data_IF_653893054218
#
_entry.id   IF_653893054218
#
_cell.length_a   1.000
_cell.length_b   1.000
_cell.length_c   1.000
_cell.angle_alpha   90.00
_cell.angle_beta   90.00
_cell.angle_gamma   90.00
#
_symmetry.space_group_name_H-M   'P 1'
#
loop_
_entity.id
_entity.type
_entity.pdbx_description
1 polymer ?
#
# COMPACT_ATOMS: atom_id res chain seq x y z
N UNK A 1 -46.35 13.02 -18.33
CA UNK A 1 -46.49 12.00 -19.42
C UNK A 1 -45.19 11.21 -19.52
N UNK A 2 -45.28 9.85 -18.66
CA UNK A 2 -44.35 8.84 -19.13
C UNK A 2 -42.94 8.66 -18.67
N UNK A 3 -42.52 7.94 -18.20
CA UNK A 3 -42.49 6.76 -17.16
C UNK A 3 -40.75 5.89 -17.11
N UNK A 4 -40.61 5.65 -15.96
CA UNK A 4 -40.20 4.52 -15.45
C UNK A 4 -38.65 4.15 -15.99
N UNK A 5 -37.60 4.03 -15.25
CA UNK A 5 -37.10 2.44 -14.55
C UNK A 5 -36.23 2.85 -13.95
N UNK A 6 -36.23 2.22 -12.53
CA UNK A 6 -35.79 2.16 -11.20
C UNK A 6 -34.46 0.75 -11.35
N UNK A 7 -33.57 1.27 -11.05
CA UNK A 7 -32.94 -0.40 -10.24
C UNK A 7 -32.14 -0.16 -9.46
N UNK A 8 -32.39 -0.36 -8.08
CA UNK A 8 -32.11 -0.43 -6.62
C UNK A 8 -31.44 -2.02 -6.71
N UNK A 9 -30.19 -1.85 -6.28
CA UNK A 9 -29.46 -2.93 -5.53
C UNK A 9 -28.82 -3.02 -4.15
N UNK A 10 -28.72 -4.37 -3.91
CA UNK A 10 -29.51 -4.83 -2.71
C UNK A 10 -28.13 -5.04 -1.48
N UNK A 11 -28.71 -4.37 -0.57
CA UNK A 11 -27.96 -4.06 0.98
C UNK A 11 -28.07 -5.78 1.38
N UNK A 12 -26.86 -6.10 1.91
CA UNK A 12 -26.19 -7.46 2.27
C UNK A 12 -26.28 -7.46 3.95
N UNK A 13 -26.84 -8.19 4.83
CA UNK A 13 -27.66 -8.08 5.82
C UNK A 13 -26.50 -7.57 6.92
N UNK A 14 -26.66 -7.01 7.99
CA UNK A 14 -25.87 -6.39 8.84
C UNK A 14 -26.02 -7.64 10.18
N UNK A 15 -25.01 -8.38 11.08
CA UNK A 15 -25.88 -9.50 11.90
C UNK A 15 -24.93 -8.93 13.84
N UNK A 16 -25.83 -8.90 14.10
CA UNK A 16 -25.83 -8.74 15.94
C UNK A 16 -24.81 -7.95 16.78
N UNK A 17 -25.43 -6.93 16.97
CA UNK A 17 -24.88 -6.59 18.09
C UNK A 17 -24.93 -7.27 19.73
N UNK A 18 -24.43 -7.49 20.51
CA UNK A 18 -24.59 -7.60 21.89
C UNK A 18 -23.23 -7.33 22.60
N UNK A 19 -23.47 -6.29 23.46
CA UNK A 19 -23.19 -5.53 24.74
C UNK A 19 -23.47 -6.24 25.88
N UNK A 20 -22.55 -6.74 26.80
CA UNK A 20 -23.02 -7.06 28.46
C UNK A 20 -22.44 -8.21 28.91
N UNK A 21 -21.14 -8.10 29.32
CA UNK A 21 -20.82 -7.34 31.45
C UNK A 21 -21.76 -8.75 31.97
N UNK A 22 -21.30 -9.38 32.81
CA UNK A 22 -20.16 -9.29 33.74
C UNK A 22 -20.16 -10.76 34.98
N UNK A 23 -19.04 -10.75 36.04
CA UNK A 23 -19.39 -11.58 36.81
C UNK A 23 -18.84 -13.35 36.67
N UNK A 24 -18.18 -14.27 37.73
CA UNK A 24 -17.49 -13.88 38.57
C UNK A 24 -17.51 -15.00 38.92
N UNK A 25 -15.46 -15.89 38.85
CA UNK A 25 -15.16 -16.69 40.30
C UNK A 25 -13.85 -16.61 40.23
N UNK A 26 -13.25 -16.10 40.59
CA UNK A 26 -11.58 -16.29 41.27
C UNK A 26 -11.67 -17.62 42.03
N UNK A 27 -10.35 -18.32 41.51
CA UNK A 27 -9.46 -18.36 42.90
C UNK A 27 -8.16 -19.24 42.16
N UNK A 28 -7.23 -18.88 42.36
CA UNK A 28 -5.86 -18.93 43.34
C UNK A 28 -5.10 -20.09 42.13
N UNK A 29 -3.76 -19.28 41.43
CA UNK A 29 -2.54 -19.28 42.15
C UNK A 29 -2.32 -20.43 42.73
N UNK A 30 -0.97 -21.37 42.58
CA UNK A 30 0.15 -21.16 41.81
C UNK A 30 1.10 -22.56 41.67
N UNK A 31 1.88 -22.74 40.76
CA UNK A 31 3.24 -23.28 40.47
C UNK A 31 4.38 -23.15 39.43
N UNK A 32 5.60 -22.95 39.90
CA UNK A 32 6.43 -22.88 39.35
C UNK A 32 7.76 -23.67 40.58
N UNK A 33 8.89 -23.98 40.37
CA UNK A 33 9.92 -24.18 39.15
C UNK A 33 9.86 -25.89 38.29
N UNK A 34 10.66 -25.51 37.04
CA UNK A 34 11.08 -26.93 36.44
C UNK A 34 12.72 -26.91 37.55
N UNK A 35 13.76 -27.74 37.37
CA UNK A 35 13.75 -28.54 35.97
C UNK A 35 14.72 -30.02 36.33
N UNK A 36 15.09 -30.09 34.71
CA UNK A 36 15.91 -30.79 34.56
C UNK A 36 16.01 -32.27 33.84
N UNK A 37 16.79 -32.81 32.50
CA UNK A 37 16.73 -32.98 30.97
C UNK A 37 17.35 -34.52 31.54
N UNK A 38 17.51 -35.24 30.63
CA UNK A 38 18.96 -36.65 30.11
C UNK A 38 18.20 -37.83 30.85
N UNK A 39 17.89 -38.48 30.26
CA UNK A 39 19.22 -39.44 28.83
C UNK A 39 18.12 -40.75 28.24
N UNK A 40 18.32 -40.74 26.72
CA UNK A 40 18.32 -41.88 25.93
C UNK A 40 19.40 -42.81 26.21
N UNK A 41 19.11 -43.78 26.27
CA UNK A 41 20.30 -45.30 25.91
C UNK A 41 19.09 -46.65 25.49
N UNK A 42 19.60 -46.74 24.13
CA UNK A 42 18.78 -47.97 23.29
C UNK A 42 19.90 -49.65 23.85
N UNK A 43 19.62 -50.51 23.65
CA UNK A 43 20.37 -52.05 23.75
C UNK A 43 19.68 -52.46 22.31
N UNK A 44 20.46 -53.73 21.70
CA UNK A 44 20.43 -53.90 20.16
C UNK A 44 20.33 -55.82 20.94
N UNK A 45 19.73 -56.27 19.79
CA UNK A 45 20.36 -58.06 19.00
C UNK A 45 18.94 -59.17 19.67
N UNK A 46 19.09 -60.00 18.68
CA UNK A 46 19.11 -60.40 17.28
C UNK A 46 18.82 -61.55 17.24
N UNK A 47 18.76 -62.89 15.97
CA UNK A 47 18.34 -63.74 15.49
C UNK A 47 17.41 -64.84 16.50
N UNK A 48 16.68 -65.70 15.92
CA UNK A 48 17.15 -66.48 14.67
C UNK A 48 16.33 -67.71 14.71
N UNK A 49 15.76 -68.32 13.21
CA UNK A 49 15.35 -69.46 13.03
C UNK A 49 14.43 -70.28 13.55
N UNK A 50 13.68 -71.05 12.94
CA UNK A 50 13.13 -72.20 12.33
C UNK A 50 12.79 -73.96 13.54
N UNK A 51 11.26 -73.63 13.52
CA UNK A 51 10.47 -74.93 14.03
C UNK A 51 9.26 -75.15 13.83
N UNK A 52 8.50 -76.09 12.91
CA UNK A 52 7.26 -76.52 12.46
C UNK A 52 6.57 -77.28 13.93
N UNK A 53 4.86 -77.37 13.61
CA UNK A 53 4.31 -78.33 14.25
C UNK A 53 3.94 -78.21 15.69
N UNK A 54 2.90 -78.64 16.61
CA UNK A 54 1.81 -79.11 16.65
C UNK A 54 0.68 -79.18 17.56
N UNK A 55 -0.25 -79.20 17.71
CA UNK A 55 -1.65 -80.02 18.19
C UNK A 55 -1.26 -79.93 20.17
N UNK A 56 -2.43 -79.67 20.85
CA UNK A 56 -2.44 -80.22 22.15
C UNK A 56 -3.58 -80.11 22.97
N UNK A 57 -4.92 -80.84 22.58
CA UNK A 57 -6.39 -80.33 23.68
C UNK A 57 -5.58 -80.82 24.94
N UNK A 58 -6.15 -80.04 26.22
CA UNK A 58 -6.61 -80.76 27.17
C UNK A 58 -7.65 -80.62 27.84
N UNK A 59 -8.51 -81.28 28.24
CA UNK A 59 -9.74 -80.52 29.08
C UNK A 59 -9.44 -80.71 30.70
N UNK A 60 -10.32 -79.90 31.36
CA UNK A 60 -10.30 -79.95 32.66
C UNK A 60 -12.06 -79.68 33.06
N UNK A 61 -12.54 -80.37 33.80
CA UNK A 61 -13.58 -80.50 35.10
C UNK A 61 -13.28 -79.62 35.59
N UNK A 62 -14.44 -78.99 36.51
CA UNK A 62 -14.91 -78.08 37.59
C UNK A 62 -14.00 -79.12 39.44
N UNK A 63 -13.80 -78.54 40.45
CA UNK A 63 -14.37 -77.64 40.95
C UNK A 63 -13.74 -76.50 41.54
N UNK A 64 -14.20 -74.65 41.52
CA UNK A 64 -13.76 -74.36 42.69
C UNK A 64 -12.99 -73.92 43.26
N UNK A 65 -11.93 -72.79 43.53
CA UNK A 65 -11.38 -72.20 44.37
C UNK A 65 -9.93 -70.90 43.85
N UNK A 66 -10.44 -69.96 44.26
CA UNK A 66 -10.10 -68.77 44.89
C UNK A 66 -9.29 -67.78 43.17
N UNK A 67 -9.76 -66.73 43.19
CA UNK A 67 -9.77 -66.09 42.36
C UNK A 67 -7.98 -65.48 42.70
N UNK A 68 -7.03 -65.98 41.40
CA UNK A 68 -5.95 -65.93 41.25
C UNK A 68 -5.56 -64.90 40.28
N UNK A 69 -5.30 -63.81 40.27
CA UNK A 69 -4.49 -62.88 39.09
C UNK A 69 -3.50 -63.81 38.30
N UNK A 70 -4.30 -63.53 37.00
CA UNK A 70 -3.24 -64.51 35.79
C UNK A 70 -2.62 -63.09 35.27
N UNK A 71 -1.41 -62.78 35.81
CA UNK A 71 -0.38 -61.76 34.64
C UNK A 71 -0.39 -62.68 33.48
N UNK A 72 -0.28 -61.85 32.77
CA UNK A 72 0.77 -61.75 31.62
C UNK A 72 0.47 -63.22 30.08
N UNK A 73 0.06 -62.69 29.06
CA UNK A 73 0.18 -63.00 28.23
C UNK A 73 -0.04 -62.14 26.75
N UNK A 74 1.52 -62.98 26.69
CA UNK A 74 2.07 -62.39 25.33
C UNK A 74 2.30 -62.15 24.40
N UNK A 75 1.09 -61.06 23.99
CA UNK A 75 0.64 -60.42 23.16
C UNK A 75 1.88 -59.98 22.13
N UNK A 76 2.47 -60.21 20.97
CA UNK A 76 2.87 -59.83 19.89
C UNK A 76 2.88 -57.87 20.37
N UNK A 77 4.12 -57.68 20.00
CA UNK A 77 3.99 -55.32 20.29
C UNK A 77 2.62 -54.75 19.42
N UNK A 78 2.44 -55.32 18.10
CA UNK A 78 1.66 -55.37 17.39
C UNK A 78 0.58 -55.07 17.34
N UNK A 79 -0.14 -55.90 17.88
CA UNK A 79 -0.97 -56.51 18.88
C UNK A 79 -1.64 -55.02 20.01
N UNK A 80 -0.41 -55.87 20.66
CA UNK A 80 -0.73 -54.15 21.98
C UNK A 80 -0.77 -53.05 21.21
N UNK A 81 0.19 -52.14 20.48
CA UNK A 81 -0.27 -51.59 19.59
C UNK A 81 -1.88 -50.80 18.91
N UNK A 82 -1.89 -51.93 18.08
CA UNK A 82 -3.26 -51.85 17.40
C UNK A 82 -4.31 -51.91 18.39
N UNK A 83 -4.27 -52.24 19.51
CA UNK A 83 -5.25 -52.21 20.29
C UNK A 83 -5.07 -50.64 20.76
N UNK A 84 -4.28 -50.32 21.34
CA UNK A 84 -4.04 -48.74 22.14
C UNK A 84 -4.53 -47.94 21.01
N UNK A 85 -4.23 -47.89 19.69
CA UNK A 85 -4.14 -47.16 18.47
C UNK A 85 -5.92 -47.33 17.80
N UNK A 86 -6.12 -48.28 18.35
CA UNK A 86 -7.86 -48.14 18.01
C UNK A 86 -8.52 -47.68 19.07
N UNK A 87 -8.57 -47.47 20.32
CA UNK A 87 -8.71 -47.06 21.53
C UNK A 87 -8.46 -45.25 21.50
N UNK A 88 -7.55 -44.87 21.06
CA UNK A 88 -7.32 -43.57 20.66
C UNK A 88 -8.13 -43.31 19.59
N UNK A 89 -8.00 -43.76 18.66
CA UNK A 89 -9.36 -43.22 17.34
C UNK A 89 -10.59 -43.34 17.22
N UNK A 90 -10.76 -44.17 18.59
CA UNK A 90 -12.43 -44.00 18.61
C UNK A 90 -13.07 -42.98 20.32
N UNK A 91 -11.53 -42.93 20.90
CA UNK A 91 -11.98 -41.66 21.91
C UNK A 91 -11.34 -40.17 21.29
N UNK A 92 -10.98 -39.95 20.37
CA UNK A 92 -10.65 -38.98 19.59
C UNK A 92 -11.80 -37.72 19.57
N UNK A 93 -11.20 -36.31 19.65
CA UNK A 93 -12.32 -35.38 19.21
C UNK A 93 -12.82 -35.38 17.75
N UNK A 94 -11.68 -36.02 16.78
CA UNK A 94 -11.89 -35.76 15.59
C UNK A 94 -12.92 -36.70 15.12
N UNK A 95 -14.14 -36.38 14.69
CA UNK A 95 -15.86 -36.84 14.55
C UNK A 95 -15.79 -38.29 13.60
N UNK A 96 -14.92 -37.31 12.18
CA UNK A 96 -15.15 -38.87 11.27
C UNK A 96 -14.20 -40.22 11.64
N UNK A 97 -13.37 -39.86 12.36
CA UNK A 97 -12.05 -41.05 12.64
C UNK A 97 -12.97 -42.49 13.43
N UNK A 98 -13.13 -42.07 14.79
CA UNK A 98 -14.92 -43.01 15.25
C UNK A 98 -15.11 -43.84 14.49
N UNK A 99 -15.47 -43.23 12.98
CA UNK A 99 -16.69 -44.22 12.59
C UNK A 99 -15.69 -45.00 11.77
N UNK A 100 -14.79 -44.38 11.32
CA UNK A 100 -13.95 -45.27 10.69
C UNK A 100 -13.21 -46.67 10.61
N UNK A 101 -13.13 -46.88 12.30
CA UNK A 101 -12.33 -47.72 13.26
C UNK A 101 -13.96 -48.40 13.61
N UNK A 102 -14.58 -47.90 14.14
CA UNK A 102 -16.01 -48.51 14.65
C UNK A 102 -16.91 -49.59 13.46
N UNK A 103 -17.11 -48.96 12.65
CA UNK A 103 -17.28 -49.91 11.34
C UNK A 103 -17.11 -51.10 10.77
N UNK A 104 -17.89 -51.55 10.96
CA UNK A 104 -17.31 -53.68 10.25
C UNK A 104 -17.55 -53.82 8.98
N UNK A 105 -18.21 -53.20 8.34
CA UNK A 105 -18.04 -53.31 6.78
C UNK A 105 -17.47 -52.35 5.88
N UNK A 106 -16.62 -53.23 5.13
CA UNK A 106 -15.30 -52.56 4.49
C UNK A 106 -15.53 -51.56 3.45
N UNK A 107 -17.20 -51.42 2.74
CA UNK A 107 -17.18 -50.48 1.84
C UNK A 107 -17.90 -49.14 2.56
N UNK A 108 -18.37 -48.96 4.10
CA UNK A 108 -18.51 -48.05 4.33
C UNK A 108 -17.45 -47.69 5.05
N UNK A 109 -16.43 -48.49 5.56
CA UNK A 109 -15.70 -47.84 6.31
C UNK A 109 -14.33 -46.87 4.92
N UNK A 110 -14.51 -47.46 4.17
CA UNK A 110 -13.46 -47.22 2.59
C UNK A 110 -14.32 -45.62 2.32
N UNK A 111 -16.30 -45.10 2.43
CA UNK A 111 -16.37 -44.22 2.30
C UNK A 111 -16.46 -43.45 3.23
N UNK A 112 -16.29 -43.65 4.69
CA UNK A 112 -15.95 -42.91 5.56
C UNK A 112 -14.19 -42.54 6.03
N UNK A 113 -13.22 -43.56 5.13
CA UNK A 113 -12.14 -42.84 4.77
C UNK A 113 -12.16 -41.98 3.89
N UNK A 114 -12.98 -41.59 2.71
CA UNK A 114 -12.76 -40.60 1.77
C UNK A 114 -12.84 -39.54 2.33
N UNK A 115 -14.13 -39.56 2.82
CA UNK A 115 -14.31 -38.44 3.83
C UNK A 115 -13.89 -37.49 4.46
N UNK A 116 -13.16 -38.17 5.60
CA UNK A 116 -12.10 -37.78 6.43
C UNK A 116 -11.10 -36.87 5.51
N UNK A 117 -10.30 -38.13 4.13
CA UNK A 117 -9.58 -37.75 3.67
C UNK A 117 -10.06 -36.04 2.72
N UNK A 118 -10.97 -36.18 2.12
CA UNK A 118 -11.91 -35.11 1.51
C UNK A 118 -11.65 -33.99 2.34
N UNK A 119 -12.12 -33.96 3.58
CA UNK A 119 -11.97 -33.13 4.81
C UNK A 119 -10.56 -32.48 5.09
N UNK A 120 -9.88 -33.15 5.39
CA UNK A 120 -8.38 -32.49 5.86
C UNK A 120 -7.27 -32.27 4.37
N UNK A 121 -7.55 -32.56 3.21
CA UNK A 121 -7.28 -32.18 2.07
C UNK A 121 -7.97 -30.36 1.77
N UNK A 122 -9.18 -30.45 2.35
CA UNK A 122 -9.69 -28.97 2.23
C UNK A 122 -9.75 -28.13 3.34
N UNK A 123 -8.86 -28.43 4.60
CA UNK A 123 -8.90 -27.78 5.80
C UNK A 123 -7.35 -27.27 5.07
N UNK A 124 -6.55 -28.10 4.73
CA UNK A 124 -4.67 -27.55 4.50
C UNK A 124 -5.20 -26.95 3.31
N UNK A 125 -5.93 -26.77 2.14
CA UNK A 125 -5.91 -25.98 0.94
C UNK A 125 -6.62 -24.42 1.50
N UNK A 126 -7.63 -24.22 2.16
CA UNK A 126 -7.71 -22.71 3.38
C UNK A 126 -6.93 -22.67 3.98
N UNK A 127 -6.09 -23.32 4.59
CA UNK A 127 -5.01 -22.90 5.55
C UNK A 127 -3.92 -22.69 4.91
N UNK A 128 -3.57 -23.00 3.92
CA UNK A 128 -2.66 -22.37 2.74
C UNK A 128 -3.04 -21.07 2.09
N UNK A 129 -4.03 -21.05 1.63
CA UNK A 129 -4.89 -19.93 0.95
C UNK A 129 -4.95 -18.53 2.33
N UNK A 130 -5.28 -19.31 3.68
CA UNK A 130 -5.38 -17.90 4.68
C UNK A 130 -3.50 -17.55 4.67
N UNK A 131 -3.09 -18.27 4.87
CA UNK A 131 -1.47 -17.98 5.38
C UNK A 131 -0.91 -17.02 4.05
N UNK A 132 -0.86 -17.52 3.01
CA UNK A 132 -1.16 -16.60 1.40
C UNK A 132 -1.20 -15.17 1.65
N UNK A 133 -2.83 -15.02 1.62
CA UNK A 133 -3.53 -13.85 2.27
C UNK A 133 -2.99 -13.54 3.05
N UNK A 134 -2.40 -13.73 4.37
CA UNK A 134 -1.79 -13.23 5.53
C UNK A 134 -0.38 -12.54 5.10
N UNK A 135 0.66 -13.68 4.48
CA UNK A 135 1.67 -13.26 4.08
C UNK A 135 2.00 -12.19 2.60
N UNK A 136 0.69 -11.94 2.00
CA UNK A 136 0.37 -11.13 1.03
C UNK A 136 0.84 -9.48 1.99
N UNK A 137 0.75 -9.32 3.23
CA UNK A 137 0.46 -8.14 3.64
C UNK A 137 -0.53 -7.17 3.25
N UNK A 138 -1.35 -7.76 2.66
CA UNK A 138 -2.77 -6.73 2.41
C UNK A 138 -3.23 -5.38 3.75
N UNK A 139 -2.81 -4.65 3.18
CA UNK A 139 -2.98 -3.11 4.29
C UNK A 139 -4.43 -2.24 3.77
N UNK A 140 -5.76 -2.63 4.56
CA UNK A 140 -6.41 -1.96 3.75
C UNK A 140 -6.83 -0.67 4.98
N UNK A 141 -6.17 0.50 4.00
CA UNK A 141 -6.19 1.56 4.56
C UNK A 141 -7.49 2.66 4.55
N UNK A 142 -8.19 2.12 5.58
CA UNK A 142 -9.42 3.64 5.81
C UNK A 142 -9.00 5.09 5.74
N UNK A 143 -9.66 5.83 4.64
CA UNK A 143 -9.13 7.09 4.86
C UNK A 143 -10.29 7.71 6.04
N UNK A 144 -9.74 7.91 7.04
CA UNK A 144 -10.05 8.88 8.31
C UNK A 144 -10.36 10.25 7.53
N UNK A 145 -11.56 10.91 7.80
CA UNK A 145 -11.80 12.32 7.69
C UNK A 145 -11.39 13.24 8.92
N UNK A 146 -10.70 13.64 9.55
CA UNK A 146 -10.33 14.40 11.01
C UNK A 146 -10.83 16.48 10.38
N UNK A 147 -11.66 16.67 10.76
CA UNK A 147 -12.31 18.12 10.49
C UNK A 147 -11.69 18.98 11.59
N UNK A 148 -11.26 18.86 12.66
CA UNK A 148 -10.38 19.63 13.64
C UNK A 148 -9.52 19.39 14.48
N UNK A 149 -8.75 19.39 13.50
CA UNK A 149 -7.19 19.27 14.11
C UNK A 149 -6.43 20.42 13.72
N UNK A 150 -5.81 21.49 14.21
CA UNK A 150 -4.88 22.57 13.96
C UNK A 150 -4.46 22.00 13.04
N UNK A 151 -4.62 22.58 11.65
CA UNK A 151 -3.51 22.35 10.67
C UNK A 151 -2.77 23.28 10.26
N UNK A 152 -1.42 23.44 10.08
CA UNK A 152 -0.54 24.77 9.64
C UNK A 152 -0.85 25.39 8.26
N UNK A 153 -1.05 26.47 8.25
CA UNK A 153 -1.78 26.75 6.90
C UNK A 153 -0.08 26.37 5.73
N UNK A 154 -0.31 25.89 4.72
CA UNK A 154 0.54 25.52 3.48
C UNK A 154 1.23 27.02 3.28
N UNK A 155 2.72 26.85 2.56
CA UNK A 155 3.04 27.92 1.60
C UNK A 155 2.48 27.28 0.64
N UNK A 156 2.35 28.87 -0.31
CA UNK A 156 1.37 28.58 -1.66
C UNK A 156 2.46 29.43 -2.41
N UNK A 157 2.54 28.89 -3.46
CA UNK A 157 3.56 28.92 -4.64
C UNK A 157 2.91 29.56 -6.12
N UNK A 158 2.91 30.95 -6.28
CA UNK A 158 2.46 31.15 -7.49
C UNK A 158 3.07 31.41 -8.92
N UNK A 159 3.11 31.43 -10.06
CA UNK A 159 4.18 31.21 -11.62
C UNK A 159 2.93 31.78 -12.44
N UNK A 160 3.68 32.64 -13.36
CA UNK A 160 2.55 32.99 -14.49
C UNK A 160 2.72 31.59 -15.48
N UNK A 161 1.89 31.36 -16.21
CA UNK A 161 1.94 30.90 -16.96
C UNK A 161 2.72 31.18 -18.21
N UNK A 162 3.21 32.50 -18.23
CA UNK A 162 3.87 33.07 -19.36
C UNK A 162 5.27 33.37 -18.49
N UNK A 163 6.42 32.55 -19.57
CA UNK A 163 7.49 33.17 -18.44
C UNK A 163 7.98 34.43 -18.55
N UNK A 164 7.48 35.20 -19.50
CA UNK A 164 7.84 36.84 -19.89
C UNK A 164 6.73 37.02 -19.98
N UNK A 165 7.11 38.61 -19.35
CA UNK A 165 6.21 40.02 -18.99
C UNK A 165 6.28 40.45 -20.59
N UNK A 166 5.00 41.46 -20.90
CA UNK A 166 4.63 42.38 -21.86
C UNK A 166 5.91 43.11 -22.26
N UNK A 167 6.23 44.19 -21.05
CA UNK A 167 7.78 44.72 -21.34
C UNK A 167 8.68 43.92 -21.58
N UNK A 168 9.32 42.76 -21.27
CA UNK A 168 10.09 41.72 -21.76
C UNK A 168 10.01 41.18 -22.86
N UNK A 169 8.66 40.95 -23.10
CA UNK A 169 9.09 40.34 -25.00
C UNK A 169 9.19 41.74 -25.62
N UNK A 170 8.44 42.97 -25.43
CA UNK A 170 8.95 44.19 -26.25
C UNK A 170 10.79 44.13 -26.29
N UNK A 171 11.11 44.11 -25.45
CA UNK A 171 12.54 44.50 -25.35
C UNK A 171 13.45 43.15 -26.33
N UNK A 172 13.12 41.75 -26.13
CA UNK A 172 13.41 40.80 -26.68
C UNK A 172 12.67 40.66 -28.38
N UNK A 173 12.07 41.16 -28.70
CA UNK A 173 11.52 41.72 -30.08
C UNK A 173 12.63 42.80 -30.79
N UNK A 174 12.73 43.69 -29.63
CA UNK A 174 13.79 45.38 -30.38
C UNK A 174 15.14 44.22 -30.58
N UNK A 175 15.59 43.58 -29.29
CA UNK A 175 16.81 43.28 -29.63
C UNK A 175 17.01 42.12 -30.79
N UNK A 176 15.60 41.42 -31.45
CA UNK A 176 16.00 40.59 -32.60
C UNK A 176 16.00 39.67 -32.17
N UNK A 177 15.99 38.84 -31.06
CA UNK A 177 15.68 37.26 -30.49
C UNK A 177 14.45 36.50 -31.20
N UNK A 178 14.87 35.57 -31.14
CA UNK A 178 13.70 34.32 -32.18
C UNK A 178 12.66 34.10 -31.14
N UNK A 179 11.84 34.29 -31.30
CA UNK A 179 10.36 33.76 -30.33
C UNK A 179 10.66 32.20 -29.95
N UNK A 180 10.13 31.91 -28.71
CA UNK A 180 10.82 30.70 -28.21
C UNK A 180 10.02 29.21 -29.00
N UNK A 181 9.08 29.25 -29.33
CA UNK A 181 8.42 28.24 -30.09
C UNK A 181 9.40 27.74 -31.36
N UNK A 182 9.49 29.14 -32.31
CA UNK A 182 10.66 29.26 -33.74
C UNK A 182 12.19 28.80 -32.78
N UNK A 183 12.68 28.88 -32.16
CA UNK A 183 14.23 28.88 -31.61
C UNK A 183 13.44 27.10 -30.89
N UNK A 184 13.15 26.16 -30.25
CA UNK A 184 13.07 24.79 -30.03
C UNK A 184 12.52 24.12 -31.54
N UNK A 185 11.42 24.93 -32.46
CA UNK A 185 11.33 24.04 -33.54
C UNK A 185 12.84 23.92 -34.63
N UNK A 186 13.43 25.15 -34.67
CA UNK A 186 14.90 24.71 -35.64
C UNK A 186 15.66 24.06 -34.93
N UNK A 187 15.63 23.94 -33.28
CA UNK A 187 16.65 22.89 -32.64
C UNK A 187 15.87 21.32 -32.75
N UNK A 188 15.40 21.42 -33.20
CA UNK A 188 14.28 19.81 -33.51
C UNK A 188 14.61 19.24 -35.14
N UNK A 189 14.93 20.73 -36.35
CA UNK A 189 15.10 20.10 -37.68
C UNK A 189 16.14 19.84 -37.49
N UNK A 190 17.40 20.43 -36.66
CA UNK A 190 18.56 19.89 -36.75
C UNK A 190 19.32 18.76 -36.34
N UNK A 191 18.13 18.11 -35.18
CA UNK A 191 18.25 16.94 -34.39
C UNK A 191 18.54 15.66 -35.19
N UNK A 192 18.18 15.88 -36.44
CA UNK A 192 17.70 14.19 -37.23
C UNK A 192 19.10 14.39 -38.16
N UNK A 193 19.88 15.54 -38.62
CA UNK A 193 21.58 16.15 -39.09
C UNK A 193 22.21 15.64 -38.27
N UNK A 194 22.20 15.79 -37.06
CA UNK A 194 23.09 15.80 -36.33
C UNK A 194 23.44 14.07 -36.03
N UNK A 195 25.41 13.69 -36.15
CA UNK A 195 25.38 12.42 -35.79
C UNK A 195 25.04 12.17 -34.64
N UNK A 196 24.74 10.63 -34.87
CA UNK A 196 23.82 9.54 -33.75
C UNK A 196 24.52 10.03 -32.25
N UNK A 197 26.18 10.04 -32.40
CA UNK A 197 26.83 10.37 -30.95
C UNK A 197 26.95 11.62 -30.20
N UNK A 198 26.03 12.65 -31.07
CA UNK A 198 26.06 13.58 -30.47
C UNK A 198 24.75 14.42 -30.36
N UNK A 199 23.90 13.57 -30.58
CA UNK A 199 22.32 13.98 -30.36
C UNK A 199 21.95 14.18 -29.19
N UNK A 200 22.41 13.01 -28.27
CA UNK A 200 22.19 13.34 -26.99
C UNK A 200 22.62 14.96 -25.93
N UNK A 201 23.49 15.55 -26.81
CA UNK A 201 24.14 16.80 -26.28
C UNK A 201 23.16 17.64 -27.03
N UNK A 202 22.62 17.84 -28.25
CA UNK A 202 21.46 18.57 -28.86
C UNK A 202 19.75 18.42 -28.22
N UNK A 203 19.69 17.49 -27.41
CA UNK A 203 18.46 17.33 -27.01
C UNK A 203 18.72 18.13 -26.00
N UNK A 204 19.59 18.88 -25.10
CA UNK A 204 19.95 19.76 -24.01
C UNK A 204 19.85 21.07 -24.33
N UNK A 205 19.92 21.76 -25.40
CA UNK A 205 19.25 22.90 -25.99
C UNK A 205 18.45 22.84 -26.12
N UNK A 206 17.47 21.77 -25.65
CA UNK A 206 15.95 21.74 -25.65
C UNK A 206 15.15 21.98 -24.32
N UNK A 207 15.57 22.86 -23.70
CA UNK A 207 15.20 23.79 -23.11
C UNK A 207 15.25 25.16 -22.18
N UNK A 208 13.96 25.66 -21.75
CA UNK A 208 13.98 27.07 -21.38
C UNK A 208 15.08 27.63 -20.85
N UNK A 209 15.85 26.99 -19.91
CA UNK A 209 17.40 27.17 -19.46
C UNK A 209 17.87 27.78 -20.66
N UNK A 210 18.29 26.58 -21.54
CA UNK A 210 19.14 26.90 -22.71
C UNK A 210 18.69 27.76 -23.45
N UNK A 211 17.66 27.97 -23.70
CA UNK A 211 17.37 29.14 -24.75
C UNK A 211 17.56 30.60 -24.05
N UNK A 212 17.34 30.86 -22.79
CA UNK A 212 17.87 31.97 -21.76
C UNK A 212 19.27 32.46 -22.04
N UNK A 213 20.36 30.99 -21.99
CA UNK A 213 21.55 30.99 -21.72
C UNK A 213 22.16 31.34 -22.97
N UNK A 214 21.22 31.28 -24.31
CA UNK A 214 21.77 32.04 -25.77
C UNK A 214 21.05 33.19 -26.17
N UNK A 215 20.51 33.44 -25.26
CA UNK A 215 20.03 35.07 -25.45
C UNK A 215 21.52 35.86 -25.98
N UNK A 216 21.71 37.04 -26.51
CA UNK A 216 22.61 38.15 -26.81
C UNK A 216 22.84 38.97 -25.20
N UNK A 217 23.90 38.72 -25.19
CA UNK A 217 25.02 39.69 -23.71
C UNK A 217 24.41 41.12 -23.48
N UNK A 218 23.78 41.60 -24.24
CA UNK A 218 23.04 42.88 -24.54
C UNK A 218 21.63 42.76 -23.38
N UNK A 219 21.17 41.31 -23.00
CA UNK A 219 19.87 41.63 -22.37
C UNK A 219 20.55 40.40 -21.04
N UNK A 220 20.02 40.94 -20.01
CA UNK A 220 20.50 40.62 -18.53
C UNK A 220 19.18 39.24 -18.24
N UNK A 221 19.49 38.37 -18.65
CA UNK A 221 18.83 36.92 -18.11
C UNK A 221 17.86 37.03 -16.72
N UNK A 222 18.93 37.55 -15.66
CA UNK A 222 18.22 37.29 -13.95
C UNK A 222 17.21 38.47 -14.13
N UNK A 223 17.05 39.71 -15.38
CA UNK A 223 16.38 40.41 -14.97
C UNK A 223 14.85 40.43 -15.85
N UNK A 224 14.78 38.95 -16.37
CA UNK A 224 13.79 38.91 -17.28
C UNK A 224 12.56 38.30 -16.35
N UNK A 225 11.29 38.33 -17.17
CA UNK A 225 9.99 37.56 -16.76
C UNK A 225 9.55 38.71 -15.53
N UNK A 226 8.25 37.98 -14.63
CA UNK A 226 7.51 39.02 -13.59
C UNK A 226 8.24 38.90 -12.66
N UNK A 227 7.71 40.33 -12.35
CA UNK A 227 8.20 40.55 -10.72
C UNK A 227 7.48 40.40 -9.93
N UNK A 228 7.39 40.52 -8.46
CA UNK A 228 6.42 39.57 -7.93
C UNK A 228 5.05 40.66 -7.92
N UNK A 229 5.44 42.10 -7.69
CA UNK A 229 4.14 43.01 -8.15
C UNK A 229 3.33 42.79 -9.65
N UNK A 230 4.37 42.06 -10.75
CA UNK A 230 3.54 42.37 -11.67
C UNK A 230 2.60 41.23 -11.77
N UNK A 231 2.98 39.87 -11.05
CA UNK A 231 1.94 38.80 -10.46
C UNK A 231 0.82 38.88 -9.61
N UNK A 232 1.32 39.54 -8.30
CA UNK A 232 0.42 39.86 -7.49
C UNK A 232 0.43 41.06 -7.21
N UNK A 233 -0.79 41.37 -6.84
CA UNK A 233 -1.78 43.01 -6.69
C UNK A 233 -1.70 43.42 -5.52
N UNK A 234 -2.73 42.86 -4.76
CA UNK A 234 -3.32 42.49 -3.44
C UNK A 234 -2.66 41.16 -2.84
N UNK A 235 -2.65 40.92 -1.77
CA UNK A 235 -2.40 39.74 -0.37
C UNK A 235 -3.16 40.39 0.85
N UNK A 236 -4.21 39.32 1.09
CA UNK A 236 -4.60 39.30 2.64
C UNK A 236 -4.31 38.43 3.08
N UNK A 237 -4.15 37.75 4.23
CA UNK A 237 -3.93 36.63 5.18
C UNK A 237 -5.43 37.03 6.29
N UNK A 238 -6.33 35.97 6.85
CA UNK A 238 -7.26 36.22 7.19
C UNK A 238 -6.99 35.37 8.54
N UNK A 239 -6.49 35.75 9.93
CA UNK A 239 -6.56 34.71 11.07
C UNK A 239 -7.63 35.03 11.86
N UNK A 240 -7.66 33.91 12.62
CA UNK A 240 -8.66 33.87 13.67
C UNK A 240 -7.83 34.27 15.28
N UNK A 241 -8.29 35.34 15.43
CA UNK A 241 -7.93 35.77 17.13
C UNK A 241 -9.17 36.06 18.31
N UNK A 242 -9.38 34.89 18.63
CA UNK A 242 -10.46 34.63 19.81
C UNK A 242 -11.84 34.17 18.31
N UNK A 243 -12.60 35.27 18.99
CA UNK A 243 -13.81 35.55 18.23
C UNK A 243 -13.94 35.95 16.93
N UNK A 244 -13.46 36.59 16.34
CA UNK A 244 -12.88 37.95 15.94
C UNK A 244 -12.21 37.27 14.65
N UNK A 245 -12.30 37.34 13.24
CA UNK A 245 -11.42 37.16 11.96
C UNK A 245 -10.46 38.29 11.66
N UNK A 246 -9.02 38.50 11.62
CA UNK A 246 -9.07 39.74 11.27
C UNK A 246 -7.87 39.73 9.97
N UNK A 247 -8.17 40.65 9.17
CA UNK A 247 -6.97 40.79 7.62
C UNK A 247 -5.99 41.32 8.07
N UNK A 248 -4.82 41.30 7.43
CA UNK A 248 -3.66 41.50 7.34
C UNK A 248 -3.00 40.97 6.37
N UNK A 249 -2.01 42.53 5.40
CA UNK A 249 -1.45 42.38 4.62
C UNK A 249 0.39 41.55 4.59
N UNK A 250 -0.04 40.50 3.26
CA UNK A 250 0.78 39.22 3.45
C UNK A 250 2.32 39.94 3.88
N UNK A 251 3.14 41.30 3.38
CA UNK A 251 4.40 41.86 3.82
C UNK A 251 4.25 41.58 5.33
N UNK A 252 3.22 41.66 5.80
CA UNK A 252 3.60 41.51 7.61
C UNK A 252 3.00 40.63 8.41
N UNK A 253 2.51 39.63 7.66
CA UNK A 253 2.19 38.09 8.15
C UNK A 253 3.29 37.29 7.52
N UNK A 254 4.40 37.67 6.83
CA UNK A 254 5.34 36.72 6.35
C UNK A 254 6.14 36.98 5.20
N UNK A 255 6.50 36.43 4.69
CA UNK A 255 7.35 36.48 4.14
C UNK A 255 7.33 36.31 2.04
N UNK A 256 8.04 36.48 0.94
CA UNK A 256 8.14 35.88 -0.22
C UNK A 256 9.21 35.76 -1.24
N UNK A 257 9.71 34.30 -1.28
CA UNK A 257 10.75 33.75 -1.67
C UNK A 257 10.68 33.66 -2.95
N UNK A 258 11.33 34.14 -4.31
CA UNK A 258 11.07 34.31 -5.35
C UNK A 258 12.24 32.74 -5.68
N UNK A 259 11.70 31.63 -6.85
CA UNK A 259 12.21 30.84 -7.29
C UNK A 259 12.23 30.84 -8.95
N UNK A 260 13.21 30.31 -9.00
CA UNK A 260 13.43 29.93 -10.86
C UNK A 260 12.96 28.57 -11.50
N UNK A 261 11.63 28.74 -12.12
CA UNK A 261 11.18 27.44 -12.31
C UNK A 261 11.62 27.21 -13.93
N UNK A 262 12.72 26.08 -14.60
CA UNK A 262 12.28 26.08 -16.06
C UNK A 262 11.39 25.91 -16.92
N UNK A 263 10.02 26.23 -16.90
CA UNK A 263 9.19 25.94 -17.61
C UNK A 263 8.52 27.61 -17.41
N UNK A 264 7.78 27.86 -16.47
CA UNK A 264 7.13 29.05 -15.91
C UNK A 264 8.11 30.31 -15.34
N UNK A 265 9.70 29.93 -15.31
CA UNK A 265 11.26 31.23 -15.21
C UNK A 265 10.67 31.79 -13.60
N UNK A 266 9.66 33.33 -13.48
CA UNK A 266 9.79 33.46 -12.02
C UNK A 266 8.70 33.10 -11.68
N UNK A 267 8.75 32.48 -10.34
CA UNK A 267 8.07 32.04 -9.33
C UNK A 267 8.03 32.79 -7.57
N UNK A 268 6.86 32.72 -7.21
CA UNK A 268 6.89 33.29 -5.92
C UNK A 268 6.25 32.65 -4.98
N UNK A 269 6.98 31.91 -4.10
CA UNK A 269 6.33 31.36 -2.60
C UNK A 269 6.33 32.47 -1.58
N UNK A 270 4.68 32.40 -1.20
CA UNK A 270 4.48 32.91 0.09
C UNK A 270 4.51 32.49 0.95
N UNK A 271 5.82 31.96 2.02
CA UNK A 271 5.18 31.59 3.42
C UNK A 271 5.17 32.15 4.93
N UNK A 272 4.19 32.04 5.37
CA UNK A 272 3.37 32.35 7.05
C UNK A 272 4.73 32.51 8.00
N UNK A 273 4.20 33.42 8.67
CA UNK A 273 5.53 33.40 10.32
C UNK A 273 5.04 31.86 11.04
N UNK A 274 5.85 30.94 11.32
CA UNK A 274 5.48 30.31 12.34
C UNK A 274 4.58 30.00 13.40
N UNK A 275 4.93 31.30 14.15
CA UNK A 275 3.85 31.71 15.46
C UNK A 275 2.18 32.27 14.52
N UNK A 276 2.08 32.37 13.37
CA UNK A 276 0.56 32.27 12.86
C UNK A 276 -0.04 31.28 11.96
N UNK A 277 1.08 30.24 11.91
CA UNK A 277 0.21 29.35 10.70
C UNK A 277 -0.66 28.57 11.48
N UNK A 278 -0.66 28.29 12.53
CA UNK A 278 -2.04 27.65 13.14
C UNK A 278 -3.24 28.65 13.46
N UNK A 279 -3.10 29.46 12.68
CA UNK A 279 -4.49 30.39 13.50
C UNK A 279 -5.06 31.04 11.70
N UNK A 280 -4.15 30.58 11.11
CA UNK A 280 -4.97 30.96 9.45
C UNK A 280 -6.20 30.41 9.15
N UNK A 281 -7.15 31.66 8.45
CA UNK A 281 -8.35 30.93 8.26
C UNK A 281 -8.36 30.56 6.49
N UNK A 282 -8.22 31.54 6.13
CA UNK A 282 -7.94 31.52 4.74
C UNK A 282 -6.65 33.05 4.13
N UNK A 283 -6.47 32.82 2.89
CA UNK A 283 -5.49 33.55 2.38
C UNK A 283 -6.38 34.53 0.72
N UNK A 284 -6.62 35.49 0.91
CA UNK A 284 -7.27 36.62 -0.12
C UNK A 284 -5.72 37.07 -0.93
N UNK A 285 -5.99 36.95 -2.38
CA UNK A 285 -5.36 37.36 -3.53
C UNK A 285 -5.69 38.00 -4.63
N UNK A 286 -5.35 38.86 -5.05
CA UNK A 286 -5.82 39.32 -6.51
C UNK A 286 -4.55 39.29 -7.17
N UNK A 287 -4.59 38.45 -8.15
CA UNK A 287 -3.71 38.16 -9.37
C UNK A 287 -3.87 38.78 -10.32
N UNK A 288 -2.65 39.62 -11.20
CA UNK A 288 -2.93 39.45 -12.15
C UNK A 288 -1.72 38.63 -13.48
N UNK A 289 -3.29 38.27 -14.45
CA UNK A 289 -2.99 37.14 -15.31
C UNK A 289 -2.56 37.93 -17.08
N UNK A 290 -1.02 38.64 -17.04
CA UNK A 290 -0.87 39.36 -18.31
C UNK A 290 -1.16 39.69 -19.45
N UNK A 291 -2.64 39.49 -19.60
CA UNK A 291 -3.28 38.96 -20.94
C UNK A 291 -3.36 40.21 -21.60
N UNK A 292 -2.48 39.66 -22.98
CA UNK A 292 -2.15 40.48 -24.29
C UNK A 292 -3.33 39.97 -25.08
N UNK A 293 -4.55 40.80 -25.19
CA UNK A 293 -5.90 40.56 -25.88
C UNK A 293 -5.18 41.06 -27.16
N UNK A 294 -4.26 41.71 -27.54
CA UNK A 294 -4.12 42.91 -28.65
C UNK A 294 -3.06 42.12 -29.82
N UNK A 295 -2.59 40.56 -29.23
CA UNK A 295 -1.74 39.85 -30.11
C UNK A 295 -1.66 38.74 -30.55
N UNK A 296 -1.76 37.84 -31.67
CA UNK A 296 -2.11 37.35 -32.36
C UNK A 296 -1.09 35.94 -32.16
N UNK A 297 0.03 36.55 -32.23
CA UNK A 297 1.38 35.67 -32.42
C UNK A 297 2.13 35.40 -30.76
N UNK A 298 2.44 34.39 -30.57
CA UNK A 298 2.53 34.39 -28.85
C UNK A 298 4.19 34.12 -29.00
N UNK A 299 4.80 34.83 -28.35
CA UNK A 299 6.27 34.72 -28.56
C UNK A 299 6.99 33.71 -27.93
N UNK A 300 6.07 33.90 -26.45
CA UNK A 300 6.76 32.75 -25.45
C UNK A 300 5.41 31.82 -25.11
N UNK A 301 4.92 31.12 -25.96
CA UNK A 301 4.30 30.04 -26.04
C UNK A 301 4.91 28.97 -25.79
N UNK A 302 4.52 28.24 -25.29
CA UNK A 302 5.30 26.80 -25.10
C UNK A 302 4.69 26.02 -25.26
N UNK A 303 3.27 25.58 -26.52
CA UNK A 303 2.27 24.49 -26.60
C UNK A 303 3.41 23.65 -27.06
N UNK A 304 4.78 23.24 -27.03
CA UNK A 304 5.27 22.43 -27.62
C UNK A 304 5.93 21.40 -26.29
N UNK A 305 6.19 22.37 -25.60
CA UNK A 305 7.17 21.64 -23.90
C UNK A 305 6.31 21.01 -23.09
N UNK A 306 4.33 21.68 -23.13
CA UNK A 306 3.59 21.16 -21.84
C UNK A 306 3.09 19.36 -22.89
N UNK A 307 3.50 19.59 -24.29
CA UNK A 307 3.04 18.25 -25.17
C UNK A 307 4.16 17.64 -24.69
N UNK A 308 5.13 17.63 -24.55
CA UNK A 308 6.45 16.99 -24.41
C UNK A 308 6.48 16.52 -22.47
N UNK A 309 6.51 17.19 -21.94
CA UNK A 309 6.05 16.56 -20.16
C UNK A 309 4.96 15.69 -20.47
N UNK A 310 4.05 16.29 -21.46
CA UNK A 310 2.55 14.81 -21.36
C UNK A 310 2.99 13.74 -21.53
N UNK A 311 3.89 13.64 -22.65
CA UNK A 311 4.66 12.46 -23.21
C UNK A 311 5.69 11.94 -22.86
N UNK A 312 6.55 12.39 -21.72
CA UNK A 312 7.37 12.00 -20.65
C UNK A 312 6.71 11.22 -19.29
N UNK A 313 5.51 12.02 -19.46
CA UNK A 313 4.67 11.10 -18.06
C UNK A 313 3.98 9.88 -18.46
N UNK A 314 3.65 9.84 -19.66
CA UNK A 314 2.81 8.45 -20.59
C UNK A 314 3.78 7.48 -20.66
N UNK A 315 5.33 7.99 -20.49
CA UNK A 315 6.06 7.08 -20.82
C UNK A 315 6.81 6.34 -19.82
N UNK A 316 6.78 7.07 -18.23
CA UNK A 316 6.67 6.83 -16.66
C UNK A 316 5.39 5.92 -16.07
N UNK A 317 4.62 5.90 -17.51
CA UNK A 317 3.63 5.04 -16.63
C UNK A 317 3.30 3.99 -17.38
N UNK A 318 4.64 3.41 -17.90
CA UNK A 318 4.24 1.66 -18.17
C UNK A 318 3.77 0.69 -17.04
N UNK A 319 2.76 -0.36 -16.46
CA UNK A 319 2.22 -0.66 -15.79
C UNK A 319 3.36 -1.81 -15.78
N UNK A 320 3.68 -1.71 -14.06
CA UNK A 320 4.32 -2.95 -13.79
C UNK A 320 2.60 -3.94 -13.11
#
# INVERSE_FOLDING_TARGET
>A
MNTLSHKRSRSVPRFGDTTGEMEECSKLETFHPEPTENSIVSVYNSYGNNGTASSFAHSCNHPNAVSQYCTEDTQPLIFQIRGQFRQFCETTSLRGVPRIVSTKDTKRRLLWLIFVLAFFVGCITCLIFLINQYLAYDVIHQPKKLYDLPKSFPSVTICNLRPFSTKDIRKLKAAGVVPVDMYFDNIQRMIPHVRPENRRYMTMLWTMSAYLYNLPETLDESALGHSKHDIVKRCYIVYKRGTMNRGTDCESSGYWTKTRDPVFHNCYTYTIFQNLTDQVLNMEMVVYLDNLVEQTDCFDCQVSVVRFLFWSFHILHQPY
#
